data_IF_980933642521
#
_entry.id   IF_980933642521
#
_cell.length_a   1.000
_cell.length_b   1.000
_cell.length_c   1.000
_cell.angle_alpha   90.00
_cell.angle_beta   90.00
_cell.angle_gamma   90.00
#
_symmetry.space_group_name_H-M   'P 1'
#
loop_
_entity.id
_entity.type
_entity.pdbx_description
1 polymer ?
#
# COMPACT_ATOMS: atom_id res chain seq x y z
N UNK A 1 -9.82 -56.38 7.76
CA UNK A 1 -9.54 -55.14 8.38
C UNK A 1 -10.51 -55.10 9.51
N UNK A 2 -9.58 -54.91 10.93
CA UNK A 2 -10.46 -55.06 11.65
C UNK A 2 -11.38 -53.90 11.85
N UNK A 3 -12.52 -53.72 12.69
CA UNK A 3 -13.30 -52.26 12.72
C UNK A 3 -12.32 -51.14 13.81
N UNK A 4 -11.05 -51.67 14.35
CA UNK A 4 -10.38 -50.83 15.17
C UNK A 4 -9.24 -50.23 14.43
N UNK A 5 -8.39 -51.08 13.18
CA UNK A 5 -8.29 -50.45 12.02
C UNK A 5 -8.97 -49.62 11.43
N UNK A 6 -10.30 -49.75 10.70
CA UNK A 6 -10.97 -48.81 10.23
C UNK A 6 -10.75 -47.72 11.01
N UNK A 7 -11.77 -47.47 11.92
CA UNK A 7 -11.51 -46.36 12.68
C UNK A 7 -10.06 -45.48 13.05
N UNK A 8 -9.24 -46.02 13.02
CA UNK A 8 -7.89 -45.31 12.98
C UNK A 8 -7.53 -44.73 11.98
N UNK A 9 -8.28 -45.59 10.50
CA UNK A 9 -7.88 -45.25 9.19
C UNK A 9 -8.73 -43.74 8.98
N UNK A 10 -9.47 -43.94 9.25
CA UNK A 10 -10.89 -42.50 8.78
C UNK A 10 -9.95 -41.67 9.78
N UNK A 11 -10.02 -41.57 11.18
CA UNK A 11 -9.60 -40.57 12.19
C UNK A 11 -7.74 -40.03 11.49
N UNK A 12 -7.20 -41.05 11.00
CA UNK A 12 -5.93 -40.27 10.51
C UNK A 12 -6.27 -40.24 9.21
N UNK A 13 -6.79 -40.03 8.30
CA UNK A 13 -6.75 -39.74 7.28
C UNK A 13 -8.25 -37.92 7.21
N UNK A 14 -9.16 -38.02 8.41
CA UNK A 14 -9.17 -36.92 8.41
C UNK A 14 -8.59 -35.92 9.05
N UNK A 15 -7.49 -36.14 10.07
CA UNK A 15 -7.10 -35.68 10.55
C UNK A 15 -5.81 -34.80 9.51
N UNK A 16 -5.40 -35.68 8.66
CA UNK A 16 -4.38 -34.99 7.55
C UNK A 16 -5.35 -34.31 6.90
N UNK A 17 -6.93 -34.80 6.39
CA UNK A 17 -7.41 -33.40 5.76
C UNK A 17 -7.71 -32.22 6.35
N UNK A 18 -7.70 -31.99 7.26
CA UNK A 18 -7.94 -31.05 8.66
C UNK A 18 -6.58 -30.20 8.34
N UNK A 19 -5.28 -30.94 8.81
CA UNK A 19 -4.15 -30.05 8.72
C UNK A 19 -3.39 -29.54 7.11
N UNK A 20 -4.23 -30.29 6.47
CA UNK A 20 -3.71 -29.74 5.22
C UNK A 20 -4.88 -28.69 4.70
N UNK A 21 -5.95 -29.08 4.87
CA UNK A 21 -6.58 -27.76 4.71
C UNK A 21 -5.95 -26.09 5.83
N UNK A 22 -5.89 -26.54 7.06
CA UNK A 22 -5.68 -25.73 7.77
C UNK A 22 -4.29 -24.88 7.42
N UNK A 23 -3.27 -25.82 6.68
CA UNK A 23 -1.93 -25.25 6.00
C UNK A 23 -2.39 -24.24 4.68
N UNK A 24 -3.13 -24.57 4.25
CA UNK A 24 -3.35 -23.98 2.82
C UNK A 24 -4.01 -22.57 2.83
N UNK A 25 -5.40 -22.76 4.36
CA UNK A 25 -5.90 -21.34 4.54
C UNK A 25 -4.40 -20.66 5.34
N UNK A 26 -3.59 -20.67 6.10
CA UNK A 26 -2.46 -20.09 6.54
C UNK A 26 -1.65 -19.65 5.54
N UNK A 27 -1.04 -20.32 4.59
CA UNK A 27 -0.61 -19.97 3.22
C UNK A 27 -1.41 -18.84 2.70
N UNK A 28 -2.40 -19.20 2.25
CA UNK A 28 -3.75 -18.00 1.36
C UNK A 28 -3.83 -16.76 2.06
N UNK A 29 -3.30 -16.87 3.71
CA UNK A 29 -3.57 -15.53 4.71
C UNK A 29 -2.37 -14.61 4.72
N UNK A 30 -1.15 -14.84 4.24
CA UNK A 30 0.06 -14.72 4.51
C UNK A 30 0.33 -13.34 3.54
N UNK A 31 -0.33 -13.56 2.41
CA UNK A 31 -0.60 -12.54 1.64
C UNK A 31 -1.26 -11.12 1.82
N UNK A 32 -2.06 -11.45 3.29
CA UNK A 32 -3.47 -10.47 3.45
C UNK A 32 -2.84 -9.48 4.29
N UNK A 33 -2.43 -9.22 4.94
CA UNK A 33 -1.47 -8.22 6.11
C UNK A 33 -0.77 -7.39 5.00
N UNK A 34 -1.57 -6.28 4.37
CA UNK A 34 -0.70 -5.10 3.54
C UNK A 34 -0.88 -3.82 4.74
N UNK A 35 0.51 -3.42 5.02
CA UNK A 35 1.41 -2.63 5.82
C UNK A 35 1.08 -1.17 5.12
N UNK A 36 0.35 0.34 5.95
CA UNK A 36 0.76 1.24 5.45
C UNK A 36 1.82 1.70 5.63
N UNK A 37 2.45 2.40 4.92
CA UNK A 37 4.34 2.86 4.96
C UNK A 37 4.10 4.65 4.17
N UNK A 38 4.94 5.30 4.55
CA UNK A 38 5.15 6.62 4.42
C UNK A 38 6.62 6.72 3.69
N UNK A 39 6.80 7.17 2.63
CA UNK A 39 7.93 7.47 1.70
C UNK A 39 9.29 7.29 2.73
N UNK A 40 9.16 8.40 3.62
CA UNK A 40 10.13 8.38 4.90
C UNK A 40 10.46 7.21 5.24
N UNK A 41 9.47 6.60 5.86
CA UNK A 41 9.45 5.22 6.36
C UNK A 41 10.32 4.17 5.38
N UNK A 42 10.31 4.22 3.94
CA UNK A 42 10.38 3.55 3.22
C UNK A 42 12.49 4.17 2.86
N UNK A 43 12.38 4.99 3.05
CA UNK A 43 13.77 5.32 2.88
C UNK A 43 14.57 5.16 4.43
N UNK A 44 14.16 5.22 5.40
CA UNK A 44 14.61 5.09 6.56
C UNK A 44 14.99 3.72 6.89
N UNK A 45 13.78 2.54 6.34
CA UNK A 45 14.22 0.80 7.03
C UNK A 45 14.35 0.24 5.67
N UNK A 46 15.31 -0.49 5.75
CA UNK A 46 16.01 -0.99 4.45
C UNK A 46 14.47 -2.48 4.17
N UNK A 47 13.61 -1.93 3.29
CA UNK A 47 12.56 -3.17 3.10
C UNK A 47 12.85 -3.79 2.31
N UNK A 48 12.98 -5.29 2.62
CA UNK A 48 13.23 -6.43 1.65
C UNK A 48 12.53 -6.21 0.68
N UNK A 49 13.37 -6.22 -1.01
CA UNK A 49 12.83 -6.73 -2.05
C UNK A 49 11.62 -7.49 -2.13
N UNK A 50 10.69 -7.12 -2.93
CA UNK A 50 9.42 -8.37 -3.21
C UNK A 50 8.02 -8.07 -1.82
N UNK A 51 8.57 -6.88 -1.17
CA UNK A 51 7.79 -6.73 0.32
C UNK A 51 6.51 -6.20 -0.25
N UNK A 52 5.38 -6.72 -0.25
CA UNK A 52 3.66 -5.64 -0.72
C UNK A 52 3.57 -5.31 0.44
N UNK A 53 3.43 -3.88 0.24
CA UNK A 53 2.46 -2.94 1.13
C UNK A 53 1.72 -1.69 -0.02
N UNK A 54 1.19 -1.11 1.28
CA UNK A 54 0.47 0.17 0.47
C UNK A 54 1.42 1.59 0.96
N UNK A 55 1.87 2.39 -0.02
CA UNK A 55 2.78 3.34 0.08
C UNK A 55 1.66 4.58 -0.29
N UNK A 56 1.42 5.28 0.81
CA UNK A 56 0.77 6.67 0.60
C UNK A 56 1.14 8.17 1.21
N UNK A 57 0.90 8.94 0.11
CA UNK A 57 1.76 10.00 0.60
C UNK A 57 1.21 11.19 -0.89
N UNK A 58 1.71 12.56 -1.53
CA UNK A 58 1.13 13.48 -2.28
C UNK A 58 1.89 13.14 -3.63
N UNK A 59 1.51 12.94 -4.14
CA UNK A 59 2.26 12.97 -5.89
C UNK A 59 3.08 14.33 -5.90
N UNK A 60 4.36 14.00 -6.37
CA UNK A 60 5.15 15.26 -6.41
C UNK A 60 4.79 15.92 -7.58
N UNK A 61 4.89 17.54 -7.71
CA UNK A 61 4.45 18.15 -8.82
C UNK A 61 6.00 17.73 -10.40
N UNK A 62 5.49 17.88 -11.52
CA UNK A 62 6.31 17.47 -12.14
C UNK A 62 6.82 16.56 -12.93
N UNK A 63 6.51 15.39 -11.96
CA UNK A 63 7.50 13.87 -11.89
C UNK A 63 6.25 13.04 -12.39
N UNK A 64 5.26 13.13 -12.84
CA UNK A 64 4.55 12.11 -13.34
C UNK A 64 4.38 12.50 -15.41
N UNK A 65 5.10 11.27 -15.83
CA UNK A 65 5.43 10.75 -17.01
C UNK A 65 4.70 9.67 -17.22
N UNK A 66 4.38 9.50 -18.63
CA UNK A 66 3.44 8.69 -19.29
C UNK A 66 3.95 8.45 -20.32
N UNK A 67 4.40 6.85 -20.22
CA UNK A 67 5.31 6.30 -21.19
C UNK A 67 4.15 6.37 -22.09
N UNK A 68 4.35 5.56 -23.37
CA UNK A 68 3.32 4.61 -24.21
C UNK A 68 3.26 3.29 -23.63
N UNK A 69 2.12 2.30 -23.88
CA UNK A 69 1.87 1.10 -23.49
C UNK A 69 1.17 1.76 -21.59
N UNK A 70 0.04 2.60 -21.46
CA UNK A 70 -0.41 2.72 -19.98
C UNK A 70 0.64 2.45 -18.98
N UNK A 71 1.70 3.28 -19.24
CA UNK A 71 3.03 2.76 -18.34
C UNK A 71 2.56 4.38 -18.02
N UNK A 72 2.74 4.43 -16.51
CA UNK A 72 2.64 6.04 -15.87
C UNK A 72 4.13 5.60 -15.05
N UNK A 73 4.71 6.50 -14.60
CA UNK A 73 5.54 6.74 -13.86
C UNK A 73 5.49 8.17 -12.60
N UNK A 74 5.73 8.07 -11.68
CA UNK A 74 5.42 9.57 -11.00
C UNK A 74 6.20 9.33 -9.74
N UNK A 75 6.75 10.23 -8.89
CA UNK A 75 7.21 10.07 -7.33
C UNK A 75 6.06 10.67 -5.87
N UNK A 76 6.16 9.39 -5.04
CA UNK A 76 5.58 9.86 -4.32
C UNK A 76 5.86 10.24 -2.92
N UNK A 77 5.61 11.13 -2.68
CA UNK A 77 6.79 12.13 -1.42
C UNK A 77 5.85 12.58 0.00
N UNK A 78 6.19 12.61 0.67
CA UNK A 78 5.76 13.41 2.40
C UNK A 78 6.53 14.55 2.83
N UNK A 79 7.18 14.90 1.82
CA UNK A 79 8.12 16.37 2.43
C UNK A 79 9.09 15.97 2.77
N UNK A 80 10.12 14.68 3.19
CA UNK A 80 11.23 14.19 3.24
C UNK A 80 11.48 13.66 3.12
N UNK A 81 11.01 12.54 2.00
CA UNK A 81 11.65 11.52 1.11
C UNK A 81 10.12 11.26 0.24
N UNK A 82 10.64 11.06 -1.29
CA UNK A 82 10.17 10.90 -2.09
C UNK A 82 10.85 9.24 -2.61
N UNK A 83 9.49 8.16 -3.02
CA UNK A 83 9.68 7.16 -3.98
C UNK A 83 9.08 7.10 -4.83
N UNK A 84 10.07 6.42 -5.60
CA UNK A 84 9.77 6.72 -7.44
C UNK A 84 8.57 5.70 -7.71
N UNK A 85 7.53 5.59 -8.49
CA UNK A 85 6.51 4.47 -8.27
C UNK A 85 6.37 4.48 -9.76
N UNK A 86 5.97 3.13 -10.50
CA UNK A 86 6.15 2.70 -11.95
C UNK A 86 4.16 2.01 -11.35
N UNK A 87 3.67 2.46 -12.50
CA UNK A 87 2.37 2.06 -12.33
C UNK A 87 1.70 1.58 -13.88
N UNK A 88 1.51 0.21 -13.94
CA UNK A 88 0.55 -0.12 -15.81
C UNK A 88 -0.58 -0.26 -15.73
N UNK A 89 -1.36 0.62 -16.31
CA UNK A 89 -2.79 0.63 -16.15
C UNK A 89 -3.33 2.22 -16.35
N UNK A 90 -4.95 2.09 -16.33
CA UNK A 90 -5.59 3.29 -16.44
C UNK A 90 -5.50 3.87 -14.71
N UNK A 91 -5.47 5.35 -14.53
CA UNK A 91 -5.12 6.01 -13.21
C UNK A 91 -6.63 6.49 -12.93
N UNK A 92 -6.60 6.54 -12.06
CA UNK A 92 -8.34 7.29 -11.43
C UNK A 92 -8.29 8.78 -12.14
N UNK A 93 -9.45 9.05 -12.53
CA UNK A 93 -9.78 10.49 -13.33
C UNK A 93 -9.29 11.27 -11.73
N UNK A 94 -9.17 11.24 -11.03
CA UNK A 94 -8.95 12.29 -9.55
C UNK A 94 -7.59 11.80 -9.77
N UNK A 95 -6.49 11.28 -10.47
CA UNK A 95 -5.28 11.72 -10.25
C UNK A 95 -4.51 12.63 -10.60
N UNK A 96 -4.16 13.42 -9.75
CA UNK A 96 -3.27 14.62 -10.31
C UNK A 96 -2.01 14.53 -9.17
N UNK A 97 -0.92 16.27 -10.06
CA UNK A 97 0.18 15.99 -9.27
C UNK A 97 -0.41 16.79 -7.85
N UNK A 98 0.29 16.91 -6.39
CA UNK A 98 0.06 17.51 -5.08
C UNK A 98 -1.37 16.82 -4.94
N UNK A 99 -1.88 15.87 -5.70
CA UNK A 99 -3.07 14.58 -4.98
C UNK A 99 -2.56 13.52 -3.73
N UNK A 100 -3.19 13.37 -2.88
CA UNK A 100 -2.71 12.34 -2.09
C UNK A 100 -3.30 11.19 -2.91
N UNK A 101 -2.46 9.87 -2.66
CA UNK A 101 -2.43 9.26 -3.39
C UNK A 101 -2.15 8.05 -2.50
N UNK A 102 -2.63 6.52 -2.47
CA UNK A 102 -2.37 5.18 -1.65
C UNK A 102 -1.96 4.54 -2.94
N UNK A 103 -0.57 3.79 -3.80
CA UNK A 103 -0.18 2.90 -4.36
C UNK A 103 -0.37 1.59 -3.46
N UNK A 104 -0.69 0.68 -3.81
CA UNK A 104 -0.59 -1.08 -3.38
C UNK A 104 0.45 -1.47 -4.13
N UNK A 105 1.19 -2.12 -3.79
CA UNK A 105 2.36 -2.71 -4.51
C UNK A 105 3.56 -3.09 -3.89
N UNK A 106 4.65 -3.69 -4.85
CA UNK A 106 6.15 -4.19 -4.28
C UNK A 106 7.31 -3.12 -4.47
N UNK A 107 8.48 -3.26 -3.71
CA UNK A 107 9.56 -2.44 -3.97
C UNK A 107 10.18 -3.57 -4.86
N UNK A 108 10.89 -2.53 -5.97
CA UNK A 108 11.70 -4.01 -6.39
C UNK A 108 13.38 -3.59 -5.69
N UNK A 109 14.61 -4.09 -6.42
CA UNK A 109 15.63 -4.22 -5.80
C UNK A 109 16.54 -2.72 -6.30
N UNK A 110 15.79 -2.29 -7.13
CA UNK A 110 16.18 -0.84 -7.24
C UNK A 110 16.10 0.35 -6.43
N UNK A 111 14.90 -0.27 -6.03
CA UNK A 111 14.32 1.32 -5.01
C UNK A 111 13.15 1.17 -5.68
N UNK A 112 12.73 1.59 -6.66
CA UNK A 112 11.30 1.59 -7.43
C UNK A 112 10.03 0.86 -7.05
N UNK A 113 9.52 1.77 -6.77
CA UNK A 113 7.82 1.08 -6.33
C UNK A 113 7.26 0.58 -7.39
N UNK A 114 6.75 -0.88 -7.44
CA UNK A 114 5.47 -1.23 -8.87
C UNK A 114 4.47 -1.82 -8.05
N UNK A 115 3.65 -0.38 -8.41
CA UNK A 115 2.47 -0.80 -8.05
C UNK A 115 1.30 -1.70 -8.97
N UNK A 116 0.83 -2.48 -8.38
CA UNK A 116 -0.56 -3.14 -8.71
C UNK A 116 -1.86 -2.42 -8.65
N UNK A 117 -1.98 -1.28 -7.99
CA UNK A 117 -2.84 -0.42 -7.67
C UNK A 117 -3.02 0.86 -7.30
N UNK A 118 -3.35 2.23 -7.82
CA UNK A 118 -3.42 3.25 -7.35
C UNK A 118 -4.87 3.97 -7.24
N UNK A 119 -4.93 4.27 -5.75
CA UNK A 119 -5.61 4.93 -5.38
C UNK A 119 -5.58 6.20 -5.55
N UNK A 120 -6.70 6.75 -6.36
CA UNK A 120 -6.72 8.41 -5.56
C UNK A 120 -7.87 8.75 -4.96
N UNK A 121 -7.61 9.92 -3.92
CA UNK A 121 -8.41 10.38 -3.02
C UNK A 121 -9.15 11.70 -3.28
N UNK A 122 -10.55 11.72 -3.17
CA UNK A 122 -11.32 12.54 -3.62
C UNK A 122 -10.80 14.39 -2.51
N UNK A 123 -10.51 13.82 -1.67
CA UNK A 123 -10.62 15.05 -0.43
C UNK A 123 -8.90 15.93 -0.74
N UNK A 124 -8.96 16.97 -0.82
CA UNK A 124 -7.33 17.98 -1.07
C UNK A 124 -7.34 18.28 0.58
N UNK A 125 -8.08 17.73 1.52
CA UNK A 125 -8.02 18.05 3.18
C UNK A 125 -7.45 17.00 3.51
N UNK A 126 -7.82 15.73 2.95
CA UNK A 126 -7.91 14.06 3.41
C UNK A 126 -6.02 13.76 3.85
N UNK A 127 -5.46 14.18 4.41
CA UNK A 127 -4.13 13.40 5.36
C UNK A 127 -4.04 12.57 6.15
N UNK A 128 -4.02 10.68 5.49
CA UNK A 128 -3.89 9.72 6.33
C UNK A 128 -3.25 10.18 7.98
N UNK A 129 -4.08 10.18 9.15
CA UNK A 129 -3.76 9.79 10.18
C UNK A 129 -2.19 10.50 10.73
N UNK A 130 -1.56 9.10 10.27
CA UNK A 130 -0.07 8.64 10.60
C UNK A 130 0.89 9.89 10.26
N UNK A 131 0.34 10.01 8.72
CA UNK A 131 1.21 11.52 7.72
C UNK A 131 0.85 12.50 8.98
N UNK A 132 -0.22 13.00 8.79
CA UNK A 132 -0.54 14.01 9.49
C UNK A 132 0.00 14.32 11.34
N UNK A 133 0.03 13.72 12.07
CA UNK A 133 0.38 12.99 12.99
C UNK A 133 1.99 13.02 13.32
N UNK A 134 3.27 12.09 11.88
CA UNK A 134 4.35 12.65 11.71
C UNK A 134 4.86 14.43 10.92
N UNK A 135 3.45 15.03 10.21
CA UNK A 135 4.07 16.25 10.11
C UNK A 135 3.48 17.17 11.31
N UNK A 136 3.01 17.01 12.35
CA UNK A 136 2.28 17.73 13.44
C UNK A 136 3.95 17.75 14.57
N UNK A 137 3.79 16.36 14.07
CA UNK A 137 5.19 15.62 15.40
C UNK A 137 7.18 16.67 14.43
N UNK A 138 7.11 17.37 13.51
CA UNK A 138 8.01 17.77 13.29
C UNK A 138 7.81 19.63 12.64
N UNK A 139 6.37 19.96 13.53
CA UNK A 139 6.31 21.31 13.06
C UNK A 139 5.54 21.83 11.99
N UNK A 140 5.48 21.29 11.33
CA UNK A 140 4.98 21.56 9.89
C UNK A 140 3.63 21.51 9.27
N UNK A 141 2.74 20.88 10.42
CA UNK A 141 1.11 21.00 10.35
C UNK A 141 1.05 22.59 10.48
N UNK A 142 0.31 22.99 9.65
CA UNK A 142 -1.01 23.59 10.09
C UNK A 142 -2.30 23.58 9.43
N UNK A 143 -3.00 23.07 10.59
CA UNK A 143 -4.52 22.81 9.80
C UNK A 143 -4.91 24.14 9.78
N UNK A 144 -5.31 24.12 7.93
CA UNK A 144 -6.50 25.17 7.47
C UNK A 144 -7.54 24.80 7.34
N UNK A 145 -8.16 25.71 8.63
CA UNK A 145 -9.17 25.53 8.73
C UNK A 145 -10.10 26.09 7.79
N UNK A 146 -11.66 25.80 7.83
CA UNK A 146 -12.57 26.05 6.43
C UNK A 146 -12.13 27.21 6.00
N UNK A 147 -12.15 28.08 4.94
CA UNK A 147 -12.04 29.11 5.01
C UNK A 147 -13.36 29.90 4.99
N UNK A 148 -13.16 30.75 6.21
CA UNK A 148 -14.58 31.36 6.41
C UNK A 148 -15.18 32.00 5.31
N UNK A 149 -15.48 32.28 4.08
CA UNK A 149 -15.89 32.68 3.13
C UNK A 149 -16.44 34.30 3.74
N UNK A 150 -15.88 35.53 3.56
CA UNK A 150 -16.15 36.96 4.31
C UNK A 150 -17.46 37.02 3.63
N UNK A 151 -18.32 37.48 4.46
CA UNK A 151 -19.62 37.76 4.27
C UNK A 151 -19.97 39.15 3.88
N UNK A 152 -19.78 40.13 2.79
CA UNK A 152 -19.62 41.03 2.46
C UNK A 152 -21.29 41.24 2.55
#
# INVERSE_FOLDING_TARGET
MTRRQRRLTVIGTAGFVLAAALGLVLYAMQDTIVFFRAPSEVAAKVVAPGTRFRLGGLVESGTVERSGDQVVTFKVGDGNAAVPVRYRGLLPDLFREGQGVVAEGRLDASGLFVADTVLARHDETYMPREVADALKAQGRWQETGPIRAARK
#
